data_IF_271892498745
#
_entry.id   IF_271892498745
#
_cell.length_a   1.000
_cell.length_b   1.000
_cell.length_c   1.000
_cell.angle_alpha   90.00
_cell.angle_beta   90.00
_cell.angle_gamma   90.00
#
_symmetry.space_group_name_H-M   'P 1'
#
loop_
_entity.id
_entity.type
_entity.pdbx_description
1 polymer ?
#
# COMPACT_ATOMS: atom_id res chain seq x y z
N UNK A 1 27.41 -19.71 6.94
CA UNK A 1 27.15 -18.26 7.53
C UNK A 1 27.69 -17.19 7.13
N UNK A 2 27.59 -16.45 6.37
CA UNK A 2 28.42 -15.52 5.63
C UNK A 2 29.06 -14.43 6.88
N UNK A 3 29.57 -14.22 6.75
CA UNK A 3 30.70 -12.87 7.65
C UNK A 3 30.35 -11.88 7.14
N UNK A 4 30.25 -11.33 7.89
CA UNK A 4 30.41 -9.54 7.14
C UNK A 4 29.29 -9.23 5.71
N UNK A 5 28.23 -9.73 5.94
CA UNK A 5 27.13 -9.97 4.92
C UNK A 5 27.24 -8.18 4.64
N UNK A 6 27.14 -8.28 3.62
CA UNK A 6 26.68 -6.92 2.54
C UNK A 6 25.08 -6.80 2.71
N UNK A 7 24.34 -5.99 3.25
CA UNK A 7 23.17 -5.73 3.40
C UNK A 7 21.82 -5.42 2.30
N UNK A 8 21.20 -5.67 1.96
CA UNK A 8 20.13 -5.42 1.29
C UNK A 8 19.98 -4.17 2.02
N UNK A 9 19.25 -3.11 1.09
CA UNK A 9 18.52 -1.76 1.23
C UNK A 9 18.42 -0.69 0.39
N UNK A 10 16.76 0.02 0.78
CA UNK A 10 16.22 0.95 -0.01
C UNK A 10 17.09 1.82 -0.49
N UNK A 11 17.19 2.31 -2.05
CA UNK A 11 17.60 2.79 -3.00
C UNK A 11 19.08 1.94 -3.23
N UNK A 12 19.86 1.24 -2.45
CA UNK A 12 21.18 0.43 -2.82
C UNK A 12 20.89 -1.05 -2.61
N UNK A 13 19.96 -1.34 -3.31
CA UNK A 13 20.03 -3.15 -3.53
C UNK A 13 21.26 -3.79 -3.62
N UNK A 14 21.32 -4.31 -2.61
CA UNK A 14 22.94 -5.53 -3.00
C UNK A 14 22.30 -6.75 -2.68
N UNK A 15 22.39 -7.69 -4.16
CA UNK A 15 21.57 -9.35 -4.08
C UNK A 15 23.03 -10.17 -4.11
N UNK A 16 23.22 -11.01 -3.41
CA UNK A 16 23.84 -12.39 -3.57
C UNK A 16 23.27 -13.18 -4.60
N UNK A 17 24.23 -13.77 -5.05
CA UNK A 17 24.06 -15.37 -6.25
C UNK A 17 23.62 -16.46 -5.16
N UNK A 18 22.41 -17.09 -5.27
CA UNK A 18 22.66 -18.34 -4.98
C UNK A 18 22.64 -19.65 -6.02
N UNK A 19 23.86 -20.26 -6.29
CA UNK A 19 23.77 -21.31 -7.28
C UNK A 19 23.45 -22.86 -6.67
N UNK A 20 22.41 -23.08 -7.44
CA UNK A 20 21.88 -24.43 -7.23
C UNK A 20 22.63 -25.33 -8.35
N UNK A 21 23.03 -26.32 -7.68
CA UNK A 21 23.41 -27.73 -8.80
C UNK A 21 22.65 -29.08 -8.67
N UNK A 22 21.86 -29.82 -9.17
CA UNK A 22 21.54 -30.59 -9.22
C UNK A 22 21.78 -31.75 -10.64
N UNK A 23 22.02 -32.58 -10.27
CA UNK A 23 22.98 -33.55 -11.54
C UNK A 23 23.46 -32.58 -12.56
N UNK A 24 23.18 -32.53 -13.70
CA UNK A 24 23.06 -31.43 -14.40
C UNK A 24 22.22 -29.93 -14.62
N UNK A 25 21.64 -30.08 -13.99
CA UNK A 25 20.90 -28.95 -14.01
C UNK A 25 21.19 -27.89 -13.01
N UNK A 26 21.60 -26.44 -13.06
CA UNK A 26 22.25 -25.26 -12.89
C UNK A 26 21.03 -24.39 -12.65
N UNK A 27 20.71 -23.57 -11.88
CA UNK A 27 19.97 -22.50 -11.24
C UNK A 27 21.17 -21.65 -10.47
N UNK A 28 20.62 -20.33 -10.92
CA UNK A 28 21.18 -18.54 -9.94
C UNK A 28 20.15 -18.10 -9.80
N UNK A 29 19.70 -18.15 -8.34
CA UNK A 29 18.82 -17.53 -7.69
C UNK A 29 19.52 -16.04 -6.99
N UNK A 30 18.91 -15.05 -7.28
CA UNK A 30 19.28 -13.74 -6.29
C UNK A 30 18.47 -13.81 -5.05
N UNK A 31 19.24 -12.78 -3.70
CA UNK A 31 18.90 -13.17 -2.53
C UNK A 31 19.40 -11.99 -1.88
N UNK A 32 18.65 -11.40 -1.16
CA UNK A 32 19.17 -10.07 -0.29
C UNK A 32 19.22 -10.39 1.43
N UNK A 33 19.78 -9.99 1.88
CA UNK A 33 19.63 -10.24 3.53
C UNK A 33 19.62 -8.74 3.86
N UNK A 34 18.40 -8.87 5.02
CA UNK A 34 18.43 -7.95 5.77
C UNK A 34 17.93 -7.85 6.72
N UNK A 35 17.41 -6.85 7.92
CA UNK A 35 16.56 -7.34 8.92
C UNK A 35 15.58 -5.98 9.18
N UNK A 36 14.39 -6.61 10.16
CA UNK A 36 12.85 -5.57 10.27
C UNK A 36 13.37 -5.58 11.36
N UNK A 37 12.89 -4.32 12.01
CA UNK A 37 12.43 -3.97 13.28
C UNK A 37 11.10 -3.12 13.17
N UNK A 38 10.16 -3.17 14.28
CA UNK A 38 9.34 -1.97 14.54
C UNK A 38 9.04 -1.75 16.13
N UNK A 39 8.85 -0.40 15.92
CA UNK A 39 8.58 0.17 17.41
C UNK A 39 7.22 0.88 16.97
N UNK A 40 6.73 1.28 18.35
CA UNK A 40 5.68 1.85 18.56
C UNK A 40 5.31 2.93 17.90
N UNK A 41 6.79 3.70 16.81
CA UNK A 41 6.79 5.02 16.26
C UNK A 41 7.35 4.74 14.93
N UNK A 42 7.85 4.09 15.07
CA UNK A 42 9.45 3.78 13.99
C UNK A 42 9.30 2.18 13.13
N UNK A 43 9.41 2.35 11.87
CA UNK A 43 9.57 1.11 10.85
C UNK A 43 11.44 0.91 10.76
N UNK A 44 12.05 -0.09 10.98
CA UNK A 44 13.45 -0.09 10.79
C UNK A 44 13.71 -1.47 9.88
N UNK A 45 14.53 -0.74 9.16
CA UNK A 45 15.44 -1.33 8.09
C UNK A 45 17.06 -1.64 8.17
N UNK A 46 17.62 -2.72 8.95
CA UNK A 46 19.05 -2.58 8.95
C UNK A 46 19.32 -1.93 10.16
N UNK A 47 18.23 -1.40 11.38
CA UNK A 47 18.64 -1.01 12.32
C UNK A 47 18.31 0.73 11.92
N UNK A 48 18.19 1.24 10.74
CA UNK A 48 18.31 2.40 10.21
C UNK A 48 16.44 3.03 10.21
N UNK A 49 15.95 4.16 10.58
CA UNK A 49 14.53 3.99 10.28
C UNK A 49 13.88 4.68 8.78
N UNK A 50 12.94 4.07 8.20
CA UNK A 50 12.70 4.35 7.29
C UNK A 50 10.84 4.14 7.37
N UNK A 51 10.62 5.45 6.77
CA UNK A 51 9.25 6.17 6.29
C UNK A 51 9.07 5.54 4.72
N UNK A 52 7.89 5.21 4.73
CA UNK A 52 7.21 4.74 3.55
C UNK A 52 6.86 6.03 2.70
N UNK A 53 7.59 6.01 1.11
CA UNK A 53 6.71 7.23 0.66
C UNK A 53 6.64 6.74 -0.60
N UNK A 54 5.43 6.66 -0.88
CA UNK A 54 4.71 5.71 -1.99
C UNK A 54 3.33 5.70 -2.56
N UNK A 55 3.14 4.67 -2.90
CA UNK A 55 1.98 4.68 -3.34
C UNK A 55 1.68 3.39 -3.21
N UNK A 56 -0.45 3.65 -3.04
CA UNK A 56 -1.31 2.15 -4.21
C UNK A 56 -1.01 2.19 -5.40
N UNK A 57 -1.10 0.78 -6.04
CA UNK A 57 -0.53 0.92 -7.46
C UNK A 57 -2.09 -0.34 -7.83
N UNK A 58 -1.74 -0.41 -9.22
CA UNK A 58 -2.12 -1.52 -9.87
C UNK A 58 -1.62 -2.25 -11.12
N UNK A 59 -1.57 -3.24 -11.50
CA UNK A 59 -0.65 -3.98 -12.72
C UNK A 59 -2.10 -3.53 -13.55
N UNK A 60 -1.85 -2.46 -14.28
CA UNK A 60 -2.92 -2.06 -15.23
C UNK A 60 -2.27 -1.41 -16.42
N UNK A 61 -2.29 -1.37 -17.50
CA UNK A 61 -1.82 -1.16 -18.94
C UNK A 61 -3.10 -0.92 -19.52
N UNK A 62 -2.96 0.31 -20.55
CA UNK A 62 -3.48 0.52 -21.95
C UNK A 62 -4.20 -0.93 -23.00
N UNK A 63 -2.67 -1.45 -23.08
CA UNK A 63 -2.98 -2.38 -24.16
C UNK A 63 -3.04 -3.86 -23.30
N UNK A 64 -2.44 -4.35 -22.43
CA UNK A 64 -2.79 -5.34 -21.71
C UNK A 64 -3.20 -5.84 -20.54
N UNK A 65 -3.93 -4.51 -19.78
CA UNK A 65 -5.04 -4.68 -18.75
C UNK A 65 -4.07 -4.84 -17.43
N UNK A 66 -4.34 -6.29 -16.97
CA UNK A 66 -3.52 -6.54 -15.84
C UNK A 66 -2.83 -7.58 -16.31
N UNK A 67 -2.27 -8.19 -17.83
CA UNK A 67 -1.07 -8.81 -18.02
C UNK A 67 0.01 -8.58 -17.94
N UNK A 68 0.88 -9.35 -17.67
CA UNK A 68 2.18 -9.04 -17.58
C UNK A 68 3.13 -8.14 -18.31
N UNK A 69 3.69 -6.65 -18.01
CA UNK A 69 4.24 -5.81 -18.56
C UNK A 69 5.66 -5.88 -18.22
N UNK A 70 6.10 -6.28 -18.42
CA UNK A 70 7.83 -6.09 -17.96
C UNK A 70 8.31 -4.78 -18.78
N UNK A 71 8.23 -4.19 -19.90
CA UNK A 71 8.12 -2.90 -20.34
C UNK A 71 8.10 -1.83 -19.02
N UNK A 72 6.45 -2.27 -19.37
CA UNK A 72 5.61 -1.29 -17.97
C UNK A 72 6.62 -0.90 -16.81
N UNK A 73 6.02 -2.19 -16.49
CA UNK A 73 6.68 -2.81 -14.98
C UNK A 73 8.57 -1.64 -15.24
N UNK A 74 9.29 -1.45 -15.87
CA UNK A 74 10.33 -0.81 -15.94
C UNK A 74 10.44 0.18 -16.16
N UNK A 75 9.40 1.04 -16.43
CA UNK A 75 8.71 2.26 -16.82
C UNK A 75 8.05 2.87 -15.34
N UNK A 76 7.67 2.28 -14.85
CA UNK A 76 6.92 2.23 -13.75
C UNK A 76 7.88 2.10 -12.20
N UNK A 77 8.88 1.47 -12.30
CA UNK A 77 10.46 1.35 -11.46
C UNK A 77 10.59 2.86 -11.51
N UNK A 78 11.24 3.13 -12.62
CA UNK A 78 11.85 4.10 -13.41
C UNK A 78 11.03 5.89 -12.83
N UNK A 79 9.53 5.95 -12.74
CA UNK A 79 8.74 7.01 -12.32
C UNK A 79 8.82 7.71 -10.97
N UNK A 80 8.18 5.75 -10.00
CA UNK A 80 8.75 5.84 -8.82
C UNK A 80 10.38 6.39 -8.47
N UNK A 81 11.49 6.17 -9.06
CA UNK A 81 12.16 6.45 -8.32
C UNK A 81 12.78 8.29 -9.07
N UNK A 82 11.95 8.60 -10.27
CA UNK A 82 11.36 10.14 -10.54
C UNK A 82 11.64 10.87 -9.46
N UNK A 83 9.99 10.40 -9.17
CA UNK A 83 9.32 10.89 -8.12
C UNK A 83 9.79 10.95 -6.70
N UNK A 84 11.29 9.94 -6.32
CA UNK A 84 11.90 10.24 -4.98
C UNK A 84 10.56 9.55 -4.17
N UNK A 85 9.82 8.39 -4.98
CA UNK A 85 9.31 7.09 -4.12
C UNK A 85 9.72 5.91 -3.91
N UNK A 86 10.19 5.09 -2.28
CA UNK A 86 11.07 4.67 -2.17
C UNK A 86 9.76 2.78 -1.81
N UNK A 87 8.96 2.79 -1.88
CA UNK A 87 7.67 2.07 -1.54
C UNK A 87 6.53 1.85 -2.43
N UNK A 88 5.74 0.69 -2.22
CA UNK A 88 4.20 0.78 -3.08
C UNK A 88 3.88 -0.71 -1.77
N UNK A 89 2.28 -0.18 -2.65
CA UNK A 89 1.57 -1.74 -1.74
C UNK A 89 1.05 -2.46 -2.91
N UNK A 90 1.42 -3.53 -3.52
CA UNK A 90 0.41 -4.35 -4.20
C UNK A 90 -0.87 -4.42 -4.27
N UNK A 91 -1.59 -3.29 -4.22
CA UNK A 91 -3.21 -3.30 -4.32
C UNK A 91 -3.76 -3.75 -5.21
N UNK A 92 -4.51 -4.82 -5.36
CA UNK A 92 -5.06 -5.74 -4.00
C UNK A 92 -5.32 -7.39 -4.17
N UNK A 93 -3.68 -7.28 -4.43
CA UNK A 93 -3.78 -9.06 -5.28
C UNK A 93 -2.02 -9.28 -5.20
N UNK A 94 -1.65 -10.32 -5.15
CA UNK A 94 -0.39 -10.64 -5.57
C UNK A 94 0.32 -10.16 -6.92
N UNK A 95 1.31 -9.19 -7.15
CA UNK A 95 1.54 -8.85 -8.31
C UNK A 95 2.40 -9.70 -8.99
N UNK A 96 3.02 -10.00 -10.77
CA UNK A 96 3.30 -10.61 -11.15
C UNK A 96 5.29 -11.04 -9.85
N UNK A 97 5.44 -12.25 -10.34
CA UNK A 97 7.69 -12.30 -9.45
C UNK A 97 8.11 -11.92 -10.27
N UNK A 98 7.91 -10.96 -11.22
CA UNK A 98 8.88 -10.21 -12.39
C UNK A 98 8.79 -8.56 -11.71
N UNK A 99 8.08 -8.46 -10.96
CA UNK A 99 7.83 -6.84 -10.43
C UNK A 99 8.37 -6.91 -9.26
N UNK A 100 8.16 -8.28 -8.04
CA UNK A 100 9.17 -8.85 -6.88
C UNK A 100 10.79 -8.56 -7.24
N UNK A 101 11.02 -9.63 -8.20
CA UNK A 101 12.55 -9.20 -8.77
C UNK A 101 13.10 -8.06 -8.93
N UNK A 102 12.29 -7.13 -9.88
CA UNK A 102 12.49 -5.51 -10.08
C UNK A 102 12.66 -4.87 -8.70
N UNK A 103 11.54 -4.80 -8.03
CA UNK A 103 11.74 -3.91 -6.26
C UNK A 103 12.92 -4.27 -5.68
N UNK A 104 13.38 -5.98 -5.61
CA UNK A 104 14.37 -6.30 -5.26
C UNK A 104 15.84 -5.87 -5.67
N UNK A 105 16.03 -5.59 -7.14
CA UNK A 105 17.00 -5.30 -7.90
C UNK A 105 17.00 -3.51 -7.74
N UNK A 106 15.77 -3.22 -7.67
CA UNK A 106 15.87 -1.04 -7.23
C UNK A 106 16.17 -0.76 -6.03
N UNK A 107 15.59 -1.99 -5.29
CA UNK A 107 15.79 -1.14 -3.72
C UNK A 107 14.15 -0.70 -3.31
N UNK A 108 13.60 -0.80 -3.91
CA UNK A 108 12.20 -0.62 -3.51
C UNK A 108 11.34 -1.39 -2.52
N UNK A 109 11.00 -0.72 -1.43
CA UNK A 109 10.11 -1.46 -0.63
C UNK A 109 8.77 -1.96 -0.91
N UNK A 110 8.34 -3.33 -0.60
CA UNK A 110 6.69 -3.69 -0.76
C UNK A 110 6.13 -4.07 0.31
N UNK A 111 4.97 -3.48 0.62
CA UNK A 111 3.47 -4.18 1.39
C UNK A 111 3.20 -5.10 0.29
N UNK A 112 2.82 -6.06 0.43
CA UNK A 112 2.92 -7.05 -0.16
C UNK A 112 1.71 -7.79 0.25
N UNK A 113 0.25 -7.69 -0.78
CA UNK A 113 -1.04 -8.04 -0.09
C UNK A 113 -1.82 -8.51 -0.67
N UNK A 114 -2.72 -9.97 -0.16
CA UNK A 114 -3.91 -11.12 -0.78
C UNK A 114 -4.47 -10.31 -1.16
N UNK A 115 -5.37 -10.95 -2.17
CA UNK A 115 -6.43 -10.52 -2.75
C UNK A 115 -7.59 -10.75 -2.02
N UNK A 116 -7.78 -10.25 -0.57
CA UNK A 116 -8.86 -10.03 0.26
C UNK A 116 -9.55 -8.81 0.27
N UNK A 117 -9.63 -8.21 -1.05
CA UNK A 117 -10.68 -6.78 -0.83
C UNK A 117 -12.20 -7.50 -0.78
N UNK A 118 -12.97 -6.38 -1.13
CA UNK A 118 -14.60 -6.64 -1.21
C UNK A 118 -15.40 -7.30 -0.13
N UNK A 119 -14.58 -7.62 1.00
CA UNK A 119 -15.40 -7.87 2.52
C UNK A 119 -16.13 -6.47 2.99
N UNK A 120 -16.45 -5.83 2.35
CA UNK A 120 -17.16 -4.65 3.00
C UNK A 120 -18.06 -4.54 1.98
N UNK A 121 -18.33 -5.03 0.79
CA UNK A 121 -19.22 -3.84 -0.28
C UNK A 121 -20.55 -4.78 -0.44
N UNK A 122 -21.65 -3.79 -0.02
CA UNK A 122 -22.69 -3.20 -1.01
C UNK A 122 -23.79 -4.02 -0.31
N UNK A 123 -23.82 -4.61 0.13
CA UNK A 123 -25.09 -5.40 0.98
C UNK A 123 -25.23 -5.13 2.62
N UNK A 124 -24.77 -4.06 2.87
CA UNK A 124 -24.83 -3.70 4.59
C UNK A 124 -26.58 -3.40 5.00
N UNK A 125 -27.16 -3.49 3.81
CA UNK A 125 -28.86 -2.95 4.19
C UNK A 125 -29.34 -4.37 4.91
N UNK A 126 -28.54 -5.33 4.22
CA UNK A 126 -29.68 -6.99 4.96
C UNK A 126 -29.05 -7.88 5.51
N UNK A 127 -27.93 -7.58 6.47
CA UNK A 127 -27.63 -8.14 7.65
C UNK A 127 -26.07 -8.88 8.02
N UNK A 128 -25.09 -8.24 7.25
CA UNK A 128 -23.56 -7.98 7.90
C UNK A 128 -22.90 -9.13 6.32
N UNK A 129 -21.64 -9.22 7.00
CA UNK A 129 -20.55 -9.91 5.17
C UNK A 129 -19.99 -10.78 5.91
N UNK A 130 -19.87 -10.94 7.65
CA UNK A 130 -19.08 -12.47 7.82
C UNK A 130 -20.23 -12.94 8.90
N UNK A 131 -21.41 -14.22 7.92
CA UNK A 131 -22.18 -14.93 7.52
C UNK A 131 -22.09 -16.22 6.78
N UNK A 132 -22.44 -17.02 7.19
CA UNK A 132 -22.72 -18.35 6.64
C UNK A 132 -22.97 -18.40 5.04
N UNK A 133 -23.53 -17.59 3.98
CA UNK A 133 -24.01 -17.37 3.47
C UNK A 133 -22.48 -16.50 2.21
N UNK A 134 -21.65 -15.87 2.64
CA UNK A 134 -20.79 -14.73 2.36
C UNK A 134 -19.52 -15.02 2.96
N UNK A 135 -18.98 -14.38 3.75
CA UNK A 135 -17.71 -14.71 4.71
C UNK A 135 -17.81 -15.71 5.61
N UNK A 136 -17.21 -16.81 5.04
CA UNK A 136 -17.75 -17.81 6.29
C UNK A 136 -16.42 -19.38 6.41
N UNK A 137 -16.68 -20.27 6.64
CA UNK A 137 -15.77 -20.67 6.84
C UNK A 137 -14.76 -21.45 5.41
N UNK A 138 -15.43 -21.42 4.43
CA UNK A 138 -14.53 -21.78 2.96
C UNK A 138 -13.94 -20.55 2.75
N UNK A 139 -14.18 -19.29 2.98
CA UNK A 139 -13.73 -18.13 2.90
C UNK A 139 -12.72 -18.16 3.85
N UNK A 140 -12.70 -18.31 5.24
CA UNK A 140 -11.20 -18.27 5.95
C UNK A 140 -10.43 -19.43 5.58
N UNK A 141 -10.85 -20.89 4.77
CA UNK A 141 -9.84 -21.78 4.37
C UNK A 141 -9.46 -21.63 3.27
N UNK A 142 -9.79 -20.54 2.43
CA UNK A 142 -9.27 -20.05 0.89
C UNK A 142 -8.42 -18.93 1.37
N UNK A 143 -8.80 -17.81 2.08
CA UNK A 143 -7.92 -17.15 2.63
C UNK A 143 -6.71 -17.46 3.25
N UNK A 144 -6.35 -18.58 4.06
CA UNK A 144 -5.77 -18.76 4.12
C UNK A 144 -4.69 -20.01 3.45
N UNK A 145 -5.19 -20.03 2.09
CA UNK A 145 -4.56 -20.59 1.37
C UNK A 145 -3.37 -19.60 0.48
N UNK A 146 -4.30 -18.52 0.12
CA UNK A 146 -3.91 -17.21 -0.51
C UNK A 146 -2.78 -17.18 0.07
N UNK A 147 -2.76 -17.18 1.88
CA UNK A 147 -1.83 -16.37 2.56
C UNK A 147 -0.61 -17.21 2.30
N UNK A 148 -0.51 -18.34 2.42
CA UNK A 148 0.65 -19.41 2.00
C UNK A 148 1.16 -19.60 0.73
N UNK A 149 0.34 -19.29 -0.12
CA UNK A 149 0.66 -19.28 -1.42
C UNK A 149 2.01 -18.13 -2.11
N UNK A 150 1.03 -16.73 -1.17
CA UNK A 150 2.02 -15.20 -1.18
C UNK A 150 3.29 -15.44 -0.53
N UNK A 151 3.23 -16.30 0.73
CA UNK A 151 4.22 -16.65 1.78
C UNK A 151 5.85 -17.52 0.78
N UNK A 152 4.75 -18.78 0.61
CA UNK A 152 5.66 -19.27 -0.52
C UNK A 152 6.44 -18.85 -1.42
N UNK A 153 5.64 -17.81 -2.21
CA UNK A 153 6.20 -17.19 -3.21
C UNK A 153 7.34 -16.47 -3.10
N UNK A 154 6.46 -15.18 -2.19
CA UNK A 154 7.66 -13.99 -1.91
C UNK A 154 8.54 -13.99 -1.25
N UNK A 155 8.19 -14.93 0.31
CA UNK A 155 9.32 -14.81 1.36
C UNK A 155 10.65 -14.99 0.94
N UNK A 156 11.43 -14.87 -0.18
CA UNK A 156 12.67 -14.94 -0.26
C UNK A 156 13.02 -13.78 -0.73
N UNK A 157 11.71 -12.74 -1.25
CA UNK A 157 12.17 -11.29 -2.00
C UNK A 157 12.30 -10.26 -0.66
N UNK A 158 13.79 -9.58 -0.55
CA UNK A 158 14.04 -8.50 0.35
C UNK A 158 13.01 -7.46 0.55
N UNK A 159 12.86 -7.15 -0.99
CA UNK A 159 11.62 -5.79 -1.12
C UNK A 159 10.55 -5.97 0.12
N UNK A 160 10.31 -7.19 0.24
CA UNK A 160 9.20 -7.65 0.72
C UNK A 160 9.41 -7.78 2.07
N UNK A 161 8.72 -6.56 2.77
CA UNK A 161 8.74 -5.83 4.45
C UNK A 161 7.95 -6.24 5.27
N UNK A 162 6.43 -6.72 4.40
CA UNK A 162 5.52 -6.40 5.44
C UNK A 162 4.21 -7.02 4.73
N UNK A 163 3.05 -8.09 5.39
CA UNK A 163 2.24 -8.27 4.88
C UNK A 163 0.65 -7.85 5.14
N UNK A 164 0.30 -7.28 4.15
CA UNK A 164 -1.08 -6.80 4.04
C UNK A 164 -2.16 -7.81 4.09
N UNK A 165 -3.11 -8.17 4.75
CA UNK A 165 -4.07 -9.31 4.95
C UNK A 165 -5.51 -9.15 4.23
N UNK A 166 -5.53 -7.86 4.32
CA UNK A 166 -6.91 -7.45 3.66
C UNK A 166 -7.03 -6.59 3.42
N UNK A 167 -8.11 -5.80 2.39
CA UNK A 167 -8.52 -4.45 2.13
C UNK A 167 -9.55 -4.04 2.50
N UNK A 168 -10.32 -2.96 3.61
CA UNK A 168 -11.32 -2.61 3.65
C UNK A 168 -11.72 -3.39 3.97
N UNK A 169 -11.62 -4.46 4.50
CA UNK A 169 -12.81 -5.33 5.23
C UNK A 169 -14.11 -4.36 6.19
N UNK A 170 -15.29 -5.13 6.33
CA UNK A 170 -16.06 -5.23 7.26
C UNK A 170 -15.87 -5.14 8.76
N UNK A 171 -14.43 -4.56 9.29
CA UNK A 171 -13.93 -4.47 10.65
C UNK A 171 -14.92 -4.31 11.47
N UNK A 172 -16.13 -3.09 11.82
CA UNK A 172 -16.72 -3.23 12.67
C UNK A 172 -17.64 -4.34 13.05
N UNK A 173 -18.18 -5.24 12.11
CA UNK A 173 -18.76 -6.05 12.61
C UNK A 173 -18.22 -7.10 14.02
N UNK A 174 -18.72 -8.04 14.92
CA UNK A 174 -18.06 -8.85 16.12
C UNK A 174 -17.74 -10.18 15.15
N UNK A 175 -18.24 -10.60 14.31
CA UNK A 175 -17.73 -11.23 13.61
C UNK A 175 -16.04 -11.30 12.74
N UNK A 176 -16.03 -10.17 12.29
CA UNK A 176 -14.72 -9.98 11.86
C UNK A 176 -13.75 -10.09 12.48
N UNK A 177 -14.03 -9.46 14.35
CA UNK A 177 -12.92 -10.16 15.13
C UNK A 177 -12.41 -11.56 14.91
N UNK A 178 -13.33 -12.58 15.32
CA UNK A 178 -12.60 -14.03 15.35
C UNK A 178 -11.88 -14.36 14.16
N UNK A 179 -12.39 -13.81 13.03
CA UNK A 179 -12.27 -14.27 11.79
C UNK A 179 -10.42 -13.52 11.42
N UNK A 180 -10.35 -12.64 11.75
CA UNK A 180 -9.29 -11.63 11.50
C UNK A 180 -7.93 -11.94 12.21
N UNK A 181 -8.40 -12.73 13.84
CA UNK A 181 -7.60 -13.12 14.37
C UNK A 181 -7.37 -14.54 13.89
N UNK A 182 -7.54 -15.57 13.55
CA UNK A 182 -7.68 -16.84 12.97
C UNK A 182 -6.37 -16.75 11.53
N UNK A 183 -6.93 -15.54 11.04
CA UNK A 183 -6.23 -15.04 9.91
C UNK A 183 -4.59 -14.37 10.28
N UNK A 184 -4.51 -13.85 11.42
CA UNK A 184 -3.60 -13.24 11.76
C UNK A 184 -2.43 -14.12 12.67
N UNK A 185 -2.95 -15.29 13.30
CA UNK A 185 -2.80 -16.20 14.11
C UNK A 185 -2.06 -17.55 12.66
N UNK A 186 -2.69 -17.46 11.82
CA UNK A 186 -2.14 -18.00 10.57
C UNK A 186 -0.75 -17.91 9.73
N UNK A 187 -1.02 -16.83 9.64
CA UNK A 187 -0.02 -16.08 8.91
C UNK A 187 1.66 -15.57 9.64
N UNK A 188 1.41 -15.73 11.24
CA UNK A 188 2.28 -15.46 12.05
C UNK A 188 3.16 -16.76 12.18
N UNK A 189 2.68 -18.09 12.31
CA UNK A 189 2.65 -19.29 12.08
C UNK A 189 3.75 -19.56 10.99
N UNK A 190 3.43 -18.81 9.59
CA UNK A 190 4.16 -19.13 8.34
C UNK A 190 5.34 -18.16 8.71
N UNK A 191 5.55 -16.66 9.20
CA UNK A 191 6.16 -15.57 9.07
C UNK A 191 6.54 -15.28 10.30
N UNK A 192 7.55 -15.52 11.42
CA UNK A 192 7.25 -14.84 12.50
C UNK A 192 8.16 -13.16 12.38
N UNK A 193 8.88 -12.85 11.36
CA UNK A 193 9.89 -11.77 11.25
C UNK A 193 9.01 -10.71 10.97
N UNK A 194 8.26 -10.54 9.58
CA UNK A 194 8.10 -9.39 8.79
C UNK A 194 6.55 -9.06 9.46
N UNK A 195 6.26 -7.89 10.06
CA UNK A 195 5.18 -7.27 10.64
C UNK A 195 3.74 -7.62 9.63
N UNK A 196 2.44 -7.78 9.91
CA UNK A 196 1.46 -8.13 9.88
C UNK A 196 0.46 -6.96 9.68
N UNK A 197 -0.16 -6.55 8.53
CA UNK A 197 -1.50 -5.29 8.56
C UNK A 197 -2.49 -5.97 7.67
N UNK A 198 -3.35 -4.88 7.66
CA UNK A 198 -4.54 -4.79 7.18
C UNK A 198 -5.28 -3.53 6.59
N UNK A 199 -5.32 -2.79 5.67
CA UNK A 199 -5.71 -1.86 5.08
C UNK A 199 -7.82 -1.30 5.82
N UNK A 200 -7.71 0.19 6.85
CA UNK A 200 -8.79 0.39 7.13
C UNK A 200 -9.50 1.08 6.65
N UNK A 201 -11.07 1.69 6.50
CA UNK A 201 -11.48 2.48 6.16
C UNK A 201 -12.98 2.88 7.35
N UNK A 202 -12.85 2.07 8.04
CA UNK A 202 -14.00 2.77 9.04
C UNK A 202 -13.66 3.46 9.91
N UNK A 203 -14.58 3.73 10.65
CA UNK A 203 -14.27 4.65 12.11
C UNK A 203 -13.54 4.05 13.13
N UNK A 204 -12.57 4.40 13.72
CA UNK A 204 -11.70 4.38 14.88
C UNK A 204 -12.23 3.11 16.11
N UNK A 205 -13.33 3.91 16.77
CA UNK A 205 -14.30 3.48 17.44
C UNK A 205 -15.20 1.94 16.90
N UNK A 206 -15.46 1.92 15.80
CA UNK A 206 -15.98 0.91 15.55
C UNK A 206 -14.93 -0.28 15.34
N UNK A 207 -13.95 0.17 14.95
CA UNK A 207 -12.72 -1.30 14.34
C UNK A 207 -12.58 -2.30 14.91
N UNK A 208 -12.52 -3.51 14.66
CA UNK A 208 -12.49 -4.51 16.01
C UNK A 208 -11.18 -5.30 15.69
N UNK A 209 -10.67 -5.29 14.80
CA UNK A 209 -9.28 -5.90 14.26
C UNK A 209 -8.08 -5.30 14.09
N UNK A 210 -7.49 -4.21 14.20
CA UNK A 210 -6.34 -3.50 14.03
C UNK A 210 -5.73 -4.05 15.13
N UNK A 211 -6.55 -4.32 16.25
CA UNK A 211 -5.23 -4.96 17.53
C UNK A 211 -4.67 -6.53 17.29
N UNK A 212 -5.32 -6.79 16.22
CA UNK A 212 -4.08 -7.85 16.01
C UNK A 212 -2.92 -7.89 14.65
N UNK A 213 -2.91 -6.83 14.35
CA UNK A 213 -2.15 -5.87 13.41
C UNK A 213 -0.74 -5.64 14.21
N UNK A 214 0.50 -5.60 13.44
CA UNK A 214 1.39 -4.74 14.03
C UNK A 214 1.89 -3.50 13.73
N UNK A 215 1.13 -2.95 12.45
CA UNK A 215 1.10 -1.81 12.11
C UNK A 215 -0.12 -1.25 11.67
N UNK A 216 -0.66 -0.20 12.13
CA UNK A 216 -2.06 0.68 11.55
C UNK A 216 -2.28 1.05 10.17
N UNK A 217 -2.91 0.58 9.12
CA UNK A 217 -2.47 0.96 7.78
C UNK A 217 -4.46 1.62 7.66
N UNK A 218 -4.78 2.71 6.93
CA UNK A 218 -6.05 3.20 6.59
C UNK A 218 -6.16 3.87 5.30
N UNK A 219 -7.31 3.77 5.23
CA UNK A 219 -7.90 4.63 3.99
C UNK A 219 -8.50 5.94 4.29
N UNK A 220 -7.89 6.92 3.74
CA UNK A 220 -8.77 8.42 4.12
C UNK A 220 -8.82 8.88 3.06
N UNK A 221 -10.21 9.58 2.72
CA UNK A 221 -10.27 10.41 1.56
C UNK A 221 -11.02 11.55 1.97
N UNK A 222 -10.51 12.35 3.03
CA UNK A 222 -11.57 13.52 2.88
C UNK A 222 -11.15 14.56 2.23
N UNK A 223 -11.51 15.51 1.97
CA UNK A 223 -11.78 16.61 0.71
C UNK A 223 -12.57 15.84 -0.94
N UNK A 224 -12.28 14.11 -0.40
CA UNK A 224 -12.81 13.52 -2.04
C UNK A 224 -14.35 12.55 -1.15
N UNK A 225 -14.65 11.41 -0.55
CA UNK A 225 -15.75 10.72 -0.55
C UNK A 225 -16.22 11.34 0.46
N UNK A 226 -15.30 11.82 1.63
CA UNK A 226 -15.82 13.00 2.73
C UNK A 226 -15.53 14.09 2.21
N UNK A 227 -16.60 15.24 2.07
CA UNK A 227 -16.65 16.84 2.39
C UNK A 227 -15.68 16.78 0.93
N UNK A 228 -16.32 16.17 -0.13
CA UNK A 228 -16.03 16.99 -1.48
C UNK A 228 -15.61 18.41 -1.49
N UNK A 229 -14.70 18.79 -2.19
CA UNK A 229 -14.60 20.30 -2.64
C UNK A 229 -14.17 21.21 -1.03
N UNK A 230 -14.08 20.69 0.14
CA UNK A 230 -13.57 21.05 0.99
C UNK A 230 -11.89 20.84 1.30
N UNK A 231 -11.34 21.57 0.67
CA UNK A 231 -9.82 20.94 1.02
C UNK A 231 -9.37 21.90 2.48
N UNK A 232 -10.07 22.78 2.91
CA UNK A 232 -9.09 23.19 4.68
C UNK A 232 -9.97 22.04 5.55
N UNK A 233 -10.24 21.37 5.23
CA UNK A 233 -11.09 20.05 6.11
C UNK A 233 -10.13 19.10 6.22
N UNK A 234 -9.34 18.80 5.15
CA UNK A 234 -8.36 18.03 5.55
C UNK A 234 -7.63 17.56 6.58
N UNK A 235 -6.58 18.43 6.10
CA UNK A 235 -5.75 18.42 7.60
C UNK A 235 -6.19 18.37 8.83
N UNK A 236 -6.80 19.01 9.30
CA UNK A 236 -7.63 18.87 10.76
C UNK A 236 -8.40 17.72 10.75
N UNK A 237 -9.26 17.33 10.12
CA UNK A 237 -9.93 15.84 9.98
C UNK A 237 -8.69 14.28 10.00
N UNK A 238 -7.89 14.46 9.06
CA UNK A 238 -7.18 13.54 9.31
C UNK A 238 -5.95 13.44 10.51
N UNK A 239 -5.49 14.71 11.39
CA UNK A 239 -4.89 15.12 12.10
C UNK A 239 -5.28 14.12 13.64
N UNK A 240 -6.22 14.91 13.19
CA UNK A 240 -7.31 14.55 14.73
C UNK A 240 -7.68 12.75 14.53
N UNK A 241 -8.01 12.13 13.43
CA UNK A 241 -8.44 10.41 13.08
C UNK A 241 -6.99 9.83 13.29
N UNK A 242 -5.61 10.17 12.89
CA UNK A 242 -4.68 9.74 13.18
C UNK A 242 -4.16 10.13 14.39
N UNK A 243 -4.34 10.92 14.97
CA UNK A 243 -3.75 10.65 16.59
C UNK A 243 -4.98 9.16 17.26
N UNK A 244 -6.18 9.93 17.19
CA UNK A 244 -7.27 8.55 17.83
C UNK A 244 -6.84 6.99 17.49
N UNK A 245 -6.51 6.87 16.12
CA UNK A 245 -5.76 5.36 16.00
C UNK A 245 -4.49 5.48 16.41
N UNK A 246 -3.74 6.03 16.83
CA UNK A 246 -2.37 5.59 17.65
C UNK A 246 -2.91 5.59 19.13
N UNK A 247 -4.05 6.36 19.66
CA UNK A 247 -4.17 6.48 21.20
C UNK A 247 -4.77 5.70 21.55
N UNK A 248 -5.67 4.28 20.44
CA UNK A 248 -6.38 3.47 20.37
C UNK A 248 -5.41 1.81 21.03
N UNK A 249 -4.96 1.65 20.12
CA UNK A 249 -3.68 0.67 19.47
C UNK A 249 -2.45 0.72 19.78
N UNK A 250 -1.73 2.10 20.30
CA UNK A 250 -0.25 2.26 20.71
C UNK A 250 0.78 1.75 19.41
N UNK A 251 0.02 1.90 18.18
CA UNK A 251 1.24 1.40 17.42
C UNK A 251 1.31 2.85 16.08
N UNK A 252 2.52 2.58 14.99
CA UNK A 252 2.40 2.73 13.95
C UNK A 252 1.48 3.16 13.15
N UNK A 253 1.49 4.21 12.19
CA UNK A 253 0.41 4.23 11.58
C UNK A 253 0.71 4.56 9.72
N UNK A 254 0.05 3.91 8.97
CA UNK A 254 0.73 4.57 7.61
C UNK A 254 -0.93 4.94 6.85
N UNK A 255 -1.10 5.86 6.61
CA UNK A 255 -2.41 6.27 5.25
C UNK A 255 -1.69 5.56 3.79
N UNK A 256 -2.13 4.41 3.89
CA UNK A 256 -2.44 3.31 2.90
C UNK A 256 -3.00 4.35 1.86
N UNK A 257 -3.86 5.10 1.87
CA UNK A 257 -4.69 5.23 0.90
C UNK A 257 -4.82 6.92 1.03
N UNK A 258 -5.15 7.77 -0.06
CA UNK A 258 -5.45 9.30 0.12
C UNK A 258 -5.61 9.71 -1.14
N UNK A 259 -5.72 10.80 -2.06
CA UNK A 259 -5.80 11.56 -2.87
C UNK A 259 -7.48 11.83 -3.61
N UNK A 260 -7.32 12.28 -4.10
CA UNK A 260 -9.01 13.31 -5.51
C UNK A 260 -8.28 12.56 -6.80
N UNK A 261 -10.09 12.19 -7.77
CA UNK A 261 -9.79 11.82 -8.59
C UNK A 261 -9.57 13.29 -9.51
N UNK A 262 -8.68 13.44 -10.53
CA UNK A 262 -8.14 14.30 -11.55
C UNK A 262 -8.17 13.68 -12.85
N UNK A 263 -9.05 14.78 -13.61
CA UNK A 263 -8.95 14.02 -15.64
C UNK A 263 -7.36 15.51 -15.75
N UNK A 264 -7.01 14.96 -16.24
CA UNK A 264 -5.20 15.33 -16.89
C UNK A 264 -5.74 16.50 -18.07
N UNK A 265 -5.09 17.36 -17.69
CA UNK A 265 -5.73 18.61 -18.57
C UNK A 265 -6.58 19.33 -18.30
N UNK A 266 -7.25 19.09 -16.94
CA UNK A 266 -8.19 19.86 -16.37
C UNK A 266 -7.71 21.09 -14.93
N UNK A 267 -7.71 22.90 -15.41
CA UNK A 267 -6.92 23.06 -15.05
C UNK A 267 -7.98 24.46 -14.81
N UNK A 268 -7.63 24.85 -13.32
CA UNK A 268 -8.93 26.18 -12.69
C UNK A 268 -7.89 26.52 -11.36
N UNK A 269 -8.57 27.91 -11.58
CA UNK A 269 -8.31 28.61 -10.26
C UNK A 269 -9.14 29.35 -9.64
N UNK A 270 -9.89 29.31 -8.90
CA UNK A 270 -9.25 28.96 -7.78
C UNK A 270 -9.72 27.48 -7.80
N UNK A 271 -9.01 26.36 -7.61
CA UNK A 271 -9.12 24.92 -7.55
C UNK A 271 -10.81 24.52 -7.32
N UNK A 272 -11.45 23.52 -8.02
CA UNK A 272 -12.43 23.17 -8.47
C UNK A 272 -11.92 21.41 -8.52
N UNK A 273 -12.60 20.65 -8.02
CA UNK A 273 -12.82 18.95 -8.24
C UNK A 273 -12.51 18.68 -9.50
N UNK A 274 -11.50 17.73 -9.27
CA UNK A 274 -11.40 16.91 -10.60
C UNK A 274 -10.38 17.91 -11.26
N UNK A 275 -9.93 18.94 -10.79
CA UNK A 275 -8.61 19.78 -11.74
C UNK A 275 -7.46 19.38 -11.11
N UNK A 276 -6.30 19.80 -12.32
CA UNK A 276 -5.09 19.18 -11.24
C UNK A 276 -4.50 20.06 -9.97
N UNK A 277 -4.89 21.52 -9.86
CA UNK A 277 -4.93 21.93 -8.99
C UNK A 277 -5.49 20.95 -7.28
N UNK A 278 -6.88 21.04 -7.58
CA UNK A 278 -7.31 20.21 -6.69
C UNK A 278 -6.38 18.79 -5.99
N UNK A 279 -6.25 18.23 -6.87
CA UNK A 279 -5.09 17.00 -6.49
C UNK A 279 -4.14 17.20 -5.72
N UNK A 280 -3.54 18.27 -6.30
CA UNK A 280 -2.38 18.86 -5.85
C UNK A 280 -2.44 19.41 -4.08
N UNK A 281 -3.18 20.33 -4.27
CA UNK A 281 -3.52 20.81 -2.87
C UNK A 281 -4.68 19.51 -1.84
N UNK A 282 -4.87 18.42 -2.62
CA UNK A 282 -5.52 17.65 -1.38
C UNK A 282 -4.43 17.08 -1.28
N UNK A 283 -3.57 16.55 -2.05
CA UNK A 283 -1.77 15.63 -1.11
C UNK A 283 -1.44 16.82 -0.54
N UNK A 284 -0.95 18.04 -0.36
CA UNK A 284 -0.22 18.62 0.74
C UNK A 284 -0.84 18.75 1.76
N UNK A 285 -2.25 18.90 1.94
CA UNK A 285 -3.11 18.94 3.08
C UNK A 285 -3.06 17.79 3.94
N UNK A 286 -3.06 16.34 2.89
CA UNK A 286 -2.78 15.67 3.50
C UNK A 286 -1.50 15.45 4.22
N UNK A 287 -0.69 15.53 3.44
CA UNK A 287 1.39 15.27 3.71
C UNK A 287 1.19 16.07 4.91
N UNK A 288 0.92 17.46 4.66
CA UNK A 288 0.83 18.31 6.45
C UNK A 288 0.51 17.83 7.28
N UNK A 289 -0.62 16.80 7.74
CA UNK A 289 -1.30 16.36 8.41
C UNK A 289 -0.73 15.30 8.62
N UNK A 290 -0.10 14.51 8.26
CA UNK A 290 0.68 13.36 8.52
C UNK A 290 2.60 14.36 9.05
N UNK A 291 2.79 14.70 8.33
CA UNK A 291 4.06 15.58 9.01
C UNK A 291 4.71 15.96 10.32
N UNK A 292 3.30 16.26 10.76
CA UNK A 292 2.77 16.61 12.21
C UNK A 292 2.61 15.55 13.83
N UNK A 293 2.44 14.47 13.04
CA UNK A 293 2.31 13.28 13.54
C UNK A 293 3.85 11.82 13.98
N UNK A 294 4.17 12.14 15.05
CA UNK A 294 5.83 11.36 14.92
C UNK A 294 5.61 9.86 14.78
N UNK A 295 4.32 9.52 15.28
CA UNK A 295 4.20 8.06 15.02
C UNK A 295 3.63 7.17 13.91
N UNK A 296 3.38 8.33 12.22
CA UNK A 296 3.04 8.15 11.17
C UNK A 296 4.33 8.31 10.58
N UNK A 297 4.34 6.82 10.03
CA UNK A 297 5.56 5.77 9.30
C UNK A 297 5.29 5.80 8.07
N UNK A 298 4.31 6.32 7.10
CA UNK A 298 4.76 6.02 6.12
C UNK A 298 3.32 7.04 5.29
N UNK A 299 3.34 7.35 4.03
CA UNK A 299 2.02 7.29 3.26
C UNK A 299 1.87 6.79 2.16
N UNK A 300 0.98 6.37 1.48
CA UNK A 300 1.22 5.78 0.25
C UNK A 300 -0.06 6.53 -0.46
N UNK A 301 0.29 7.22 -2.00
CA UNK A 301 -0.91 8.38 -2.43
C UNK A 301 -1.82 7.08 -3.38
N UNK A 302 -2.97 7.11 -2.85
CA UNK A 302 -3.97 6.53 -3.61
C UNK A 302 -4.31 7.70 -5.37
N UNK A 303 -4.02 7.10 -6.76
CA UNK A 303 -2.80 6.52 -6.86
C UNK A 303 -1.68 6.09 -7.77
N UNK A 304 -0.76 5.45 -8.16
CA UNK A 304 0.27 5.51 -8.42
C UNK A 304 -0.06 6.36 -10.14
N UNK A 305 -0.86 5.45 -10.47
CA UNK A 305 -1.78 6.03 -12.13
C UNK A 305 -2.92 5.48 -12.31
N UNK A 306 -3.71 6.14 -12.49
CA UNK A 306 -4.98 6.11 -13.44
C UNK A 306 -4.92 4.71 -14.13
N UNK A 307 -6.11 3.83 -13.86
CA UNK A 307 -6.40 2.61 -13.92
C UNK A 307 -7.87 2.70 -14.12
N UNK A 308 -7.83 1.17 -15.30
CA UNK A 308 -9.54 1.09 -15.52
C UNK A 308 -10.60 0.25 -14.51
N UNK A 309 -11.34 0.76 -14.29
CA UNK A 309 -12.51 0.52 -13.58
C UNK A 309 -13.73 0.47 -13.90
N UNK A 310 -15.00 -0.20 -13.36
CA UNK A 310 -16.70 0.21 -13.39
C UNK A 310 -16.24 1.76 -13.57
N UNK A 311 -17.23 2.34 -14.63
CA UNK A 311 -17.67 3.54 -14.91
C UNK A 311 -18.55 4.02 -14.00
N UNK A 312 -18.98 5.08 -13.75
CA UNK A 312 -19.85 6.15 -12.65
C UNK A 312 -19.34 7.59 -12.34
N UNK A 313 -20.27 8.35 -12.03
CA UNK A 313 -19.95 9.70 -11.79
C UNK A 313 -18.96 10.07 -11.01
N UNK A 314 -18.44 9.18 -9.83
CA UNK A 314 -17.00 9.27 -9.37
C UNK A 314 -15.81 8.60 -10.48
N UNK A 315 -15.81 8.16 -11.69
CA UNK A 315 -15.48 7.29 -12.19
C UNK A 315 -15.47 7.14 -13.39
N UNK A 316 -15.20 8.37 -14.18
CA UNK A 316 -14.70 9.21 -15.53
C UNK A 316 -14.15 8.86 -15.90
N UNK A 317 -14.01 7.55 -17.34
CA UNK A 317 -13.21 6.82 -17.44
C UNK A 317 -11.88 5.89 -16.92
N UNK A 318 -12.84 5.01 -15.71
CA UNK A 318 -12.01 4.54 -14.91
C UNK A 318 -11.59 5.21 -13.60
N UNK A 319 -10.38 5.29 -12.71
CA UNK A 319 -9.92 5.68 -11.70
C UNK A 319 -9.30 6.45 -12.06
N UNK A 320 -9.46 7.76 -11.68
CA UNK A 320 -8.60 9.07 -11.87
C UNK A 320 -7.68 9.59 -10.94
N UNK A 321 -7.14 8.78 -9.91
CA UNK A 321 -6.53 9.23 -8.59
C UNK A 321 -5.38 8.87 -8.52
N UNK A 322 -4.67 8.51 -10.20
CA UNK A 322 -3.24 8.46 -10.51
C UNK A 322 -2.73 9.95 -10.63
N UNK A 323 -1.34 10.00 -10.10
CA UNK A 323 -0.74 10.94 -10.15
C UNK A 323 0.32 10.62 -11.66
N UNK A 324 0.00 9.77 -12.53
CA UNK A 324 0.53 9.44 -13.94
C UNK A 324 -1.08 9.48 -14.10
N UNK A 325 -1.45 9.64 -16.02
CA UNK A 325 -2.35 9.03 -16.26
C UNK A 325 -1.94 7.54 -16.47
N UNK A 326 -2.98 6.52 -17.05
CA UNK A 326 -2.71 5.34 -17.27
C UNK A 326 -1.35 5.29 -18.34
N UNK A 327 -1.50 5.78 -19.36
CA UNK A 327 -0.24 5.91 -19.84
C UNK A 327 0.99 6.65 -19.60
N UNK A 328 1.25 6.88 -18.17
CA UNK A 328 2.32 7.17 -17.97
C UNK A 328 2.92 8.69 -18.04
N UNK A 329 1.82 9.55 -18.02
CA UNK A 329 2.21 11.06 -18.42
C UNK A 329 1.81 11.55 -16.92
N UNK A 330 2.69 12.13 -15.98
CA UNK A 330 2.57 12.92 -15.23
C UNK A 330 1.48 14.63 -14.80
N UNK A 331 0.72 13.97 -14.00
CA UNK A 331 0.07 15.34 -13.86
C UNK A 331 0.52 15.99 -12.78
N UNK A 332 -0.01 17.63 -12.77
CA UNK A 332 0.79 18.68 -11.97
C UNK A 332 1.03 18.33 -10.25
N UNK A 333 0.41 17.21 -9.82
CA UNK A 333 0.99 16.64 -8.43
C UNK A 333 1.94 16.19 -8.30
N UNK A 334 2.33 15.39 -9.76
CA UNK A 334 3.83 14.71 -9.58
C UNK A 334 4.81 15.29 -9.77
N UNK A 335 4.73 16.83 -10.06
CA UNK A 335 5.86 17.79 -10.29
C UNK A 335 5.87 18.22 -8.52
N UNK A 336 4.94 18.80 -8.12
CA UNK A 336 4.84 19.21 -6.66
C UNK A 336 5.17 18.09 -5.35
N UNK A 337 5.14 16.76 -5.57
CA UNK A 337 5.59 15.77 -4.90
C UNK A 337 7.30 15.83 -5.27
N UNK A 338 7.80 15.67 -6.49
CA UNK A 338 9.08 15.68 -6.89
C UNK A 338 9.81 16.55 -6.08
N UNK A 339 9.48 17.90 -6.09
CA UNK A 339 9.81 19.02 -5.80
C UNK A 339 10.43 19.07 -4.29
N UNK A 340 9.21 18.08 -3.65
CA UNK A 340 9.24 18.67 -2.23
C UNK A 340 10.62 17.41 -1.71
N UNK A 341 10.47 16.35 -2.29
CA UNK A 341 11.67 15.17 -1.95
C UNK A 341 13.18 16.08 -2.37
N UNK A 342 13.26 16.82 -3.38
CA UNK A 342 14.67 17.70 -3.72
C UNK A 342 14.93 18.96 -2.32
N UNK A 343 13.74 19.33 -1.90
CA UNK A 343 14.08 20.14 -1.32
C UNK A 343 13.93 19.77 0.67
N UNK A 344 13.88 18.54 1.21
CA UNK A 344 14.04 17.89 2.24
C UNK A 344 16.42 17.19 2.36
N UNK A 345 16.60 17.05 0.68
CA UNK A 345 17.89 16.90 0.41
C UNK A 345 19.06 17.83 1.09
N UNK A 346 18.80 19.32 0.44
CA UNK A 346 19.11 20.38 1.06
C UNK A 346 19.28 20.78 2.57
#
# INVERSE_FOLDING_TARGET
>A
ILKDAQLWQPGSAYLYKLDIYFGQDHYTLPFGIRTIQLTEKQFLINGKPFYFKGFGKHEDSDIRGKGLDEALNVRDCELLKWIGANSFRTSHYPYAEEMMQMADQKGIVVIDEVPAVGMNFFDGENGGIFTEDKVNEKTLAYHKQVLKELYQRDKNHPCVVMWSITNEPHSSEEASRNYFEEVTKYIRKLDSERPITGTMNVDVEKDKISQFFDVVCINRYFGWYVGAGKIERIYPSLKTDLIKWHEKYGKPVIVTEYGADTIAGLHKLPEVIFSEEYQKRCIEENNKAMDECDFVIGEHIWAFADFMTAFGLKRVDGNKKGIFTRERQPKTAAFAIRSEEHTSEL
#
